data_IF_669394261600
#
_entry.id   IF_669394261600
#
_cell.length_a   1.000
_cell.length_b   1.000
_cell.length_c   1.000
_cell.angle_alpha   90.00
_cell.angle_beta   90.00
_cell.angle_gamma   90.00
#
_symmetry.space_group_name_H-M   'P 1'
#
loop_
_entity.id
_entity.type
_entity.pdbx_description
1 polymer ?
#
# COMPACT_ATOMS: atom_id res chain seq x y z
N UNK A 1 -17.89 11.97 -17.90
CA UNK A 1 -19.02 11.92 -16.45
C UNK A 1 -18.61 10.89 -16.00
N UNK A 2 -18.51 10.55 -14.59
CA UNK A 2 -18.26 9.95 -13.60
C UNK A 2 -17.73 8.32 -13.81
N UNK A 3 -16.35 8.77 -13.63
CA UNK A 3 -15.55 7.32 -12.66
C UNK A 3 -14.97 7.58 -11.69
N UNK A 4 -15.18 9.08 -11.26
CA UNK A 4 -14.00 9.30 -10.06
C UNK A 4 -15.21 8.95 -8.61
N UNK A 5 -16.24 8.69 -8.61
CA UNK A 5 -16.82 8.56 -7.04
C UNK A 5 -17.46 7.33 -6.73
N UNK A 6 -16.87 6.30 -7.14
CA UNK A 6 -17.29 5.03 -6.46
C UNK A 6 -15.63 3.98 -5.62
N UNK A 7 -14.94 4.56 -6.04
CA UNK A 7 -13.62 3.67 -5.08
C UNK A 7 -12.65 4.91 -3.83
N UNK A 8 -13.85 5.68 -3.38
CA UNK A 8 -13.48 6.35 -2.18
C UNK A 8 -13.76 6.02 -1.10
N UNK A 9 -14.57 4.66 -0.84
CA UNK A 9 -14.77 4.27 0.37
C UNK A 9 -13.54 3.47 1.21
N UNK A 10 -12.58 3.28 0.96
CA UNK A 10 -11.42 2.50 1.39
C UNK A 10 -9.95 2.84 2.14
N UNK A 11 -10.31 4.42 2.09
CA UNK A 11 -9.12 5.49 2.51
C UNK A 11 -9.61 6.12 3.77
N UNK A 12 -9.78 5.55 5.08
CA UNK A 12 -10.14 5.36 5.97
C UNK A 12 -9.21 5.34 7.31
N UNK A 13 -8.18 4.61 6.62
CA UNK A 13 -6.93 4.29 7.56
C UNK A 13 -5.90 4.94 7.60
N UNK A 14 -5.25 5.37 6.08
CA UNK A 14 -4.41 5.95 5.57
C UNK A 14 -4.19 7.77 6.11
N UNK A 15 -5.24 8.31 6.59
CA UNK A 15 -5.49 9.37 7.50
C UNK A 15 -4.46 9.38 8.76
N UNK A 16 -4.61 8.16 9.44
CA UNK A 16 -4.64 7.79 10.71
C UNK A 16 -2.77 7.73 10.75
N UNK A 17 -1.92 7.06 9.20
CA UNK A 17 -0.45 7.65 9.05
C UNK A 17 -0.06 8.81 8.09
N UNK A 18 -0.88 9.28 7.90
CA UNK A 18 -0.65 10.95 7.75
C UNK A 18 -1.12 11.97 8.23
N UNK A 19 -1.53 11.75 9.77
CA UNK A 19 -2.57 12.59 10.43
C UNK A 19 -0.92 13.82 11.12
N UNK A 20 -0.27 14.18 10.16
CA UNK A 20 0.84 15.35 10.81
C UNK A 20 -0.03 16.38 9.83
N UNK A 21 -0.94 17.32 10.47
CA UNK A 21 -1.67 18.16 9.27
C UNK A 21 -0.86 19.43 8.67
N UNK A 22 -1.73 19.31 7.53
CA UNK A 22 -0.84 19.75 6.15
C UNK A 22 -1.15 21.83 6.71
N UNK A 23 -2.34 21.15 7.25
CA UNK A 23 -2.50 22.78 8.24
C UNK A 23 -1.53 23.53 9.32
N UNK A 24 -1.12 22.68 10.39
CA UNK A 24 0.19 23.13 11.13
C UNK A 24 1.83 23.65 10.48
N UNK A 25 1.94 22.80 9.20
CA UNK A 25 2.93 23.80 8.56
C UNK A 25 3.00 24.93 8.38
N UNK A 26 1.55 25.96 8.07
CA UNK A 26 1.86 27.18 7.71
C UNK A 26 2.00 28.03 8.87
N UNK A 27 1.96 27.31 9.77
CA UNK A 27 2.34 28.10 11.72
C UNK A 27 3.39 27.93 12.29
N UNK A 28 4.46 27.13 11.85
CA UNK A 28 5.31 26.80 11.93
C UNK A 28 6.98 27.11 11.28
N UNK A 29 7.54 28.08 11.08
CA UNK A 29 8.08 28.80 10.77
C UNK A 29 9.53 27.44 9.93
N UNK A 30 9.18 26.62 10.07
CA UNK A 30 10.17 25.66 9.17
C UNK A 30 9.72 24.99 7.89
N UNK A 31 9.76 25.43 6.92
CA UNK A 31 9.39 25.25 5.52
C UNK A 31 9.37 23.48 5.43
N UNK A 32 8.18 22.96 5.71
CA UNK A 32 7.72 21.21 5.91
C UNK A 32 7.75 21.10 4.00
N UNK A 33 9.20 20.77 3.33
CA UNK A 33 8.89 20.09 2.07
C UNK A 33 8.36 19.07 2.14
N UNK A 34 7.27 19.24 0.64
CA UNK A 34 5.85 18.11 1.01
C UNK A 34 6.49 16.53 0.93
N UNK A 35 6.09 15.50 1.36
CA UNK A 35 6.37 14.03 1.21
C UNK A 35 6.18 13.60 0.27
N UNK A 36 7.84 13.31 -0.30
CA UNK A 36 7.47 12.25 -1.63
C UNK A 36 7.33 11.01 -1.35
N UNK A 37 7.08 10.09 -2.40
CA UNK A 37 7.02 8.56 -2.27
C UNK A 37 7.49 8.45 -3.50
N UNK A 38 8.57 7.54 -3.51
CA UNK A 38 9.33 6.76 -4.45
C UNK A 38 9.87 5.81 -4.76
N UNK A 39 10.58 4.93 -5.55
CA UNK A 39 10.93 3.72 -5.51
C UNK A 39 12.32 3.67 -5.14
N UNK A 40 13.22 2.71 -4.58
CA UNK A 40 14.18 3.03 -4.51
C UNK A 40 15.62 2.88 -5.35
N UNK A 41 15.29 2.35 -6.39
CA UNK A 41 16.32 2.55 -7.34
C UNK A 41 16.22 3.78 -7.87
N UNK A 42 14.94 4.84 -8.10
CA UNK A 42 14.99 5.92 -8.62
C UNK A 42 15.40 7.36 -7.57
N UNK A 43 15.39 6.89 -6.33
CA UNK A 43 15.75 7.83 -5.54
C UNK A 43 17.08 7.69 -5.12
N UNK A 44 17.96 6.37 -5.73
CA UNK A 44 19.45 6.36 -6.02
C UNK A 44 20.28 7.32 -6.88
N UNK A 45 19.19 6.97 -7.84
CA UNK A 45 19.73 8.07 -9.06
C UNK A 45 18.89 9.45 -8.71
N UNK A 46 18.88 9.96 -8.06
CA UNK A 46 18.74 11.43 -7.45
C UNK A 46 20.08 11.82 -7.14
N UNK A 47 19.92 13.35 -7.52
CA UNK A 47 21.16 14.03 -7.85
C UNK A 47 21.46 15.39 -6.52
N UNK A 48 21.79 15.58 -5.80
CA UNK A 48 22.12 16.74 -5.05
C UNK A 48 22.18 18.02 -5.66
N UNK A 49 20.90 18.90 -5.61
CA UNK A 49 20.92 20.50 -5.92
C UNK A 49 20.34 21.04 -4.90
N UNK A 50 20.31 22.23 -5.41
CA UNK A 50 20.02 23.36 -4.31
C UNK A 50 18.66 23.61 -3.93
N UNK A 51 18.08 22.64 -4.33
CA UNK A 51 16.51 22.34 -4.03
C UNK A 51 16.39 21.28 -3.14
N UNK A 52 16.94 20.64 -3.31
CA UNK A 52 17.16 18.74 -2.58
C UNK A 52 17.76 18.11 -4.16
N UNK A 53 16.99 16.76 -3.35
CA UNK A 53 17.71 16.00 -4.47
C UNK A 53 17.15 15.59 -5.46
N UNK A 54 17.62 15.67 -6.35
CA UNK A 54 16.45 15.81 -7.79
C UNK A 54 16.66 14.36 -8.49
N UNK A 55 15.50 13.56 -8.93
CA UNK A 55 15.38 12.38 -9.88
C UNK A 55 15.40 12.39 -11.32
N UNK A 56 15.56 11.48 -11.89
CA UNK A 56 15.23 11.23 -13.48
C UNK A 56 14.23 11.43 -14.06
N UNK A 57 13.28 11.61 -13.32
CA UNK A 57 11.97 12.02 -13.44
C UNK A 57 11.57 13.32 -12.83
N UNK A 58 12.36 13.88 -13.16
CA UNK A 58 12.20 15.21 -12.10
C UNK A 58 11.16 15.79 -11.11
N UNK A 59 11.15 14.39 -10.21
CA UNK A 59 11.32 14.75 -8.65
C UNK A 59 12.06 15.35 -8.07
N UNK A 60 11.37 16.23 -6.85
CA UNK A 60 12.35 16.97 -5.73
C UNK A 60 12.02 16.57 -4.48
N UNK A 61 13.34 15.68 -4.20
CA UNK A 61 12.95 15.23 -2.36
C UNK A 61 13.84 15.70 -1.81
N UNK A 62 13.50 15.76 -0.52
CA UNK A 62 13.98 16.60 1.03
C UNK A 62 13.52 15.87 1.77
N UNK A 63 12.10 14.99 2.21
CA UNK A 63 12.01 14.43 2.44
C UNK A 63 10.88 12.76 2.15
N UNK A 64 10.95 11.39 2.28
CA UNK A 64 10.92 10.37 1.98
C UNK A 64 10.21 9.75 2.61
N UNK A 65 8.82 9.01 2.04
CA UNK A 65 7.97 8.22 2.76
C UNK A 65 7.84 6.90 2.49
N UNK A 66 8.25 5.57 2.87
CA UNK A 66 8.46 4.60 1.64
C UNK A 66 7.62 3.57 3.02
N UNK A 67 7.19 2.26 2.02
CA UNK A 67 6.99 0.79 2.95
C UNK A 67 7.82 0.16 2.57
N UNK A 68 8.43 -0.65 3.04
CA UNK A 68 9.48 -1.63 2.55
C UNK A 68 9.12 -2.99 3.34
N UNK A 69 10.67 -4.10 3.07
CA UNK A 69 11.19 -4.97 3.92
C UNK A 69 12.46 -4.49 4.92
N UNK A 70 11.76 -4.50 6.33
CA UNK A 70 13.55 -4.48 6.78
C UNK A 70 14.41 -5.32 6.77
N UNK A 71 15.43 -4.83 6.44
CA UNK A 71 16.14 -6.73 6.29
C UNK A 71 17.74 -6.64 6.98
N UNK A 72 17.76 -5.35 7.62
CA UNK A 72 19.20 -5.42 8.06
C UNK A 72 18.86 -4.43 9.40
N UNK A 73 19.52 -4.76 10.79
CA UNK A 73 19.28 -3.56 11.98
C UNK A 73 20.71 -3.66 12.27
N UNK A 74 21.29 -2.75 12.97
CA UNK A 74 22.37 -2.99 13.75
C UNK A 74 22.43 -1.74 14.46
N UNK A 75 22.57 -2.49 15.91
CA UNK A 75 22.35 -1.58 17.51
C UNK A 75 23.59 -1.25 17.55
N UNK A 76 23.78 0.19 17.51
CA UNK A 76 25.22 0.99 18.10
C UNK A 76 25.18 1.25 19.50
N UNK A 77 24.31 1.78 19.68
CA UNK A 77 23.59 2.38 21.15
C UNK A 77 22.34 2.42 21.27
N UNK A 78 21.93 3.11 22.21
CA UNK A 78 20.63 3.48 22.19
C UNK A 78 19.70 4.50 21.69
N UNK A 79 20.96 5.31 21.21
CA UNK A 79 20.27 6.56 19.93
C UNK A 79 21.49 6.59 18.79
N UNK A 80 22.08 5.30 18.41
CA UNK A 80 22.64 4.98 17.18
C UNK A 80 22.08 3.53 17.02
N UNK A 81 21.29 3.54 15.19
CA UNK A 81 20.43 2.37 15.00
C UNK A 81 21.04 2.59 13.58
N UNK A 82 21.52 1.77 13.18
CA UNK A 82 21.38 1.51 11.39
C UNK A 82 20.49 0.57 11.13
N UNK A 83 19.81 0.71 9.82
CA UNK A 83 19.12 -0.16 9.22
C UNK A 83 18.96 -0.23 7.93
N UNK A 84 18.76 -1.26 7.20
CA UNK A 84 18.83 -1.14 5.94
C UNK A 84 16.93 -1.33 5.21
N UNK A 85 16.12 -0.90 4.48
CA UNK A 85 14.86 -1.17 4.01
C UNK A 85 14.66 -1.07 2.87
N UNK A 86 13.89 -2.17 2.11
CA UNK A 86 14.29 -2.85 0.63
C UNK A 86 13.14 -2.75 0.46
N UNK A 87 12.56 -2.05 -0.90
CA UNK A 87 11.31 -1.89 -1.63
C UNK A 87 11.71 -3.29 -3.23
N UNK A 88 11.07 -3.27 -4.06
CA UNK A 88 11.49 -4.97 -5.05
C UNK A 88 12.34 -3.71 -6.22
N UNK A 89 12.73 -2.63 -5.73
CA UNK A 89 14.13 -1.47 -6.77
C UNK A 89 15.43 -1.57 -6.23
N UNK A 90 15.38 -1.88 -4.90
CA UNK A 90 16.51 -1.39 -4.18
C UNK A 90 16.27 -1.51 -2.79
N UNK A 91 17.71 -0.93 -2.08
CA UNK A 91 17.18 -0.98 -0.68
C UNK A 91 18.28 0.45 -0.26
N UNK A 92 17.50 1.24 0.64
CA UNK A 92 17.96 2.69 0.74
C UNK A 92 18.47 2.13 2.35
N UNK A 93 19.43 3.15 3.15
CA UNK A 93 20.52 2.65 4.53
C UNK A 93 19.68 3.60 5.09
N UNK A 94 18.96 3.41 6.81
CA UNK A 94 18.45 4.20 7.43
C UNK A 94 19.30 4.56 8.86
N UNK A 95 19.19 5.86 9.32
CA UNK A 95 19.52 5.97 10.25
C UNK A 95 18.50 6.70 11.26
N UNK A 96 18.67 6.84 12.54
CA UNK A 96 17.50 7.71 13.37
C UNK A 96 17.90 8.83 13.54
N UNK A 97 16.62 9.29 13.37
CA UNK A 97 17.52 11.28 14.10
C UNK A 97 16.95 10.86 15.50
N UNK A 98 18.31 11.68 16.00
CA UNK A 98 18.43 11.43 17.54
C UNK A 98 17.56 12.43 18.49
N UNK A 99 16.45 12.95 17.86
CA UNK A 99 15.32 13.18 18.61
C UNK A 99 14.08 12.37 18.84
N UNK A 100 14.31 11.36 18.11
CA UNK A 100 12.69 10.47 17.78
C UNK A 100 13.57 9.05 18.78
N UNK A 101 13.98 8.78 19.75
CA UNK A 101 14.58 7.91 20.46
C UNK A 101 13.00 6.70 20.57
N UNK A 102 12.15 6.52 20.22
CA UNK A 102 10.91 5.33 19.84
C UNK A 102 11.03 5.10 19.14
N UNK A 103 11.72 5.31 17.98
CA UNK A 103 12.22 5.05 16.71
C UNK A 103 12.80 4.09 16.27
N UNK A 104 14.12 4.35 17.50
CA UNK A 104 15.53 3.68 17.80
C UNK A 104 14.89 2.56 18.33
N UNK A 105 14.05 2.70 19.30
CA UNK A 105 13.56 1.60 20.00
C UNK A 105 12.61 0.32 19.26
N UNK A 106 11.62 1.23 18.31
CA UNK A 106 11.28 -0.31 17.75
C UNK A 106 12.45 -0.52 16.45
N UNK A 107 13.08 0.34 15.74
CA UNK A 107 13.74 -0.84 14.94
C UNK A 107 14.63 -2.01 15.78
N UNK A 108 15.48 -1.33 17.43
CA UNK A 108 16.21 -2.27 17.75
C UNK A 108 14.81 -3.51 18.53
N UNK A 109 14.01 -3.10 18.59
CA UNK A 109 12.90 -4.32 18.57
C UNK A 109 12.48 -5.17 17.98
N UNK A 110 12.34 -4.45 16.46
CA UNK A 110 12.05 -5.35 15.31
C UNK A 110 13.13 -6.70 14.55
N UNK A 111 12.76 -7.86 14.95
CA UNK A 111 13.98 -8.49 14.20
C UNK A 111 13.37 -8.54 12.63
N UNK A 112 14.54 -8.61 11.83
CA UNK A 112 14.22 -8.87 10.15
C UNK A 112 13.94 -10.37 9.69
N UNK A 113 13.48 -10.37 8.80
CA UNK A 113 12.46 -9.30 8.11
C UNK A 113 11.22 -9.36 8.61
N UNK A 114 11.04 -7.70 8.40
CA UNK A 114 9.48 -6.93 8.81
C UNK A 114 9.28 -6.12 7.61
N UNK A 115 8.25 -6.26 7.67
CA UNK A 115 7.20 -4.91 6.84
C UNK A 115 7.69 -3.05 7.47
N UNK A 116 7.70 -2.55 7.32
CA UNK A 116 8.12 -1.41 7.63
C UNK A 116 7.50 -0.13 7.25
N UNK A 117 6.83 1.03 7.32
CA UNK A 117 6.51 2.15 6.67
C UNK A 117 7.68 3.25 7.60
N UNK A 118 8.28 4.05 6.77
CA UNK A 118 8.76 5.08 7.66
C UNK A 118 9.00 6.12 7.21
N UNK A 119 8.84 7.55 7.69
CA UNK A 119 9.24 8.62 7.04
C UNK A 119 10.46 9.37 7.78
N UNK A 120 11.33 9.78 6.50
CA UNK A 120 12.48 10.98 6.91
C UNK A 120 12.75 11.75 6.32
N UNK A 121 14.14 12.56 6.41
CA UNK A 121 14.90 13.19 5.87
C UNK A 121 15.78 13.16 5.04
N UNK A 122 15.91 13.28 3.88
CA UNK A 122 17.09 12.58 2.65
C UNK A 122 18.83 13.76 3.43
N UNK A 123 19.32 12.69 3.56
CA UNK A 123 20.58 13.05 3.78
C UNK A 123 21.64 12.42 2.59
N UNK A 124 23.14 13.11 2.48
CA UNK A 124 24.05 12.13 1.85
C UNK A 124 25.24 11.94 2.58
N UNK A 125 25.78 10.74 2.44
CA UNK A 125 26.60 10.11 3.46
C UNK A 125 27.86 9.89 2.28
N UNK A 126 28.79 10.78 2.48
CA UNK A 126 29.82 10.79 1.64
C UNK A 126 29.88 11.34 0.77
N UNK A 127 30.16 10.70 -0.42
CA UNK A 127 29.92 11.67 -1.79
C UNK A 127 29.05 10.89 -3.08
N UNK A 128 28.37 9.89 -2.69
CA UNK A 128 27.36 9.34 -3.28
C UNK A 128 26.11 8.48 -2.72
N UNK A 129 26.04 8.57 -1.47
CA UNK A 129 25.18 7.51 -0.83
C UNK A 129 24.01 8.37 -0.07
N UNK A 130 22.80 8.22 -0.61
CA UNK A 130 21.33 8.80 0.02
C UNK A 130 21.20 7.89 1.38
N UNK A 131 20.75 8.39 2.16
CA UNK A 131 20.13 7.97 3.22
C UNK A 131 19.31 8.71 3.99
N UNK A 132 18.41 7.49 4.89
CA UNK A 132 17.36 8.08 5.35
C UNK A 132 17.23 8.55 6.77
N UNK A 133 17.29 9.58 7.23
CA UNK A 133 17.22 9.93 8.33
C UNK A 133 15.94 9.75 9.44
N UNK A 134 15.28 8.85 10.00
CA UNK A 134 14.27 8.43 9.88
C UNK A 134 13.37 9.40 11.30
N UNK A 135 12.46 9.69 11.26
CA UNK A 135 11.48 10.79 12.45
C UNK A 135 10.63 10.27 12.46
N UNK A 136 9.98 8.93 12.05
CA UNK A 136 8.63 7.92 11.63
C UNK A 136 8.85 6.35 11.77
N UNK A 137 8.39 5.74 12.31
CA UNK A 137 8.04 4.31 12.01
C UNK A 137 7.29 3.39 12.46
N UNK A 138 6.47 2.87 11.67
CA UNK A 138 5.27 1.79 12.26
C UNK A 138 5.98 0.41 11.05
N UNK A 139 5.81 -0.28 12.13
CA UNK A 139 5.31 -2.43 11.53
C UNK A 139 3.91 -2.32 11.18
N UNK A 140 3.92 -2.97 9.45
CA UNK A 140 2.78 -2.89 8.63
C UNK A 140 2.92 -4.21 8.12
N UNK A 141 1.80 -4.33 7.31
CA UNK A 141 1.59 -5.40 6.45
C UNK A 141 2.06 -5.50 5.34
N UNK A 142 2.04 -7.17 4.11
CA UNK A 142 2.83 -6.80 2.69
C UNK A 142 1.93 -6.22 2.48
N UNK A 143 0.35 -5.83 2.28
CA UNK A 143 -0.88 -5.36 2.01
C UNK A 143 -0.59 -3.80 1.97
N UNK A 144 -0.47 -3.07 2.85
CA UNK A 144 0.45 -1.77 3.05
C UNK A 144 1.33 -1.80 2.24
N UNK A 145 2.82 -2.28 1.98
CA UNK A 145 3.89 -2.56 1.16
C UNK A 145 2.74 -2.49 -0.58
N UNK A 146 2.15 -3.41 -1.01
CA UNK A 146 2.11 -3.72 -2.29
C UNK A 146 0.93 -2.57 -2.45
N UNK A 147 -0.10 -2.01 -1.57
CA UNK A 147 -0.65 -0.53 -2.31
C UNK A 147 0.30 0.60 -2.25
N UNK A 148 0.95 0.92 -1.24
CA UNK A 148 2.53 1.69 -1.42
C UNK A 148 3.18 1.76 -3.06
N UNK A 149 3.49 0.41 -3.35
CA UNK A 149 4.19 0.02 -4.62
C UNK A 149 2.97 0.12 -5.71
N UNK A 150 1.56 0.67 -5.86
CA UNK A 150 0.90 1.14 -7.28
C UNK A 150 1.20 2.50 -6.95
N UNK A 151 1.07 3.21 -5.54
CA UNK A 151 1.47 4.68 -5.38
C UNK A 151 2.24 5.05 -6.00
N UNK A 152 3.23 4.40 -5.87
CA UNK A 152 4.62 5.04 -6.24
C UNK A 152 4.49 5.04 -8.23
N UNK A 153 4.23 3.56 -8.62
CA UNK A 153 4.23 3.48 -9.21
C UNK A 153 2.93 4.93 -10.40
N UNK A 154 1.84 4.38 -9.83
CA UNK A 154 0.90 5.87 -10.46
C UNK A 154 1.41 7.44 -10.35
N UNK A 155 2.74 7.68 -9.23
CA UNK A 155 3.42 9.01 -9.46
C UNK A 155 4.45 8.66 -10.16
N UNK A 156 5.44 8.07 -10.25
CA UNK A 156 6.28 8.08 -11.12
C UNK A 156 5.85 7.73 -12.58
N UNK A 157 4.74 7.07 -12.84
CA UNK A 157 4.35 6.93 -14.55
C UNK A 157 3.57 8.42 -14.79
N UNK A 158 2.75 9.23 -13.75
CA UNK A 158 2.29 10.40 -14.00
C UNK A 158 3.83 11.29 -13.95
N UNK A 159 4.94 11.21 -13.62
CA UNK A 159 5.74 12.05 -14.29
C UNK A 159 6.70 11.75 -15.66
N UNK A 160 6.80 10.75 -15.97
CA UNK A 160 7.28 9.80 -16.59
C UNK A 160 6.32 10.69 -17.96
N UNK A 161 5.25 10.35 -18.04
CA UNK A 161 4.01 11.07 -19.01
C UNK A 161 4.05 12.31 -19.21
N UNK A 162 4.63 13.10 -18.28
CA UNK A 162 4.50 14.89 -18.19
C UNK A 162 5.83 15.24 -19.34
N UNK A 163 6.61 14.09 -19.28
CA UNK A 163 8.16 14.64 -19.65
C UNK A 163 8.29 14.18 -21.44
N UNK A 164 7.05 13.67 -22.03
CA UNK A 164 7.28 13.42 -23.55
C UNK A 164 7.92 12.50 -23.48
N UNK A 165 9.05 12.92 -24.64
CA UNK A 165 10.37 11.66 -24.79
C UNK A 165 10.79 11.85 -23.51
N UNK A 166 10.94 10.15 -23.37
CA UNK A 166 12.10 9.55 -22.34
C UNK A 166 13.44 9.70 -22.66
N UNK A 167 13.80 9.85 -21.94
CA UNK A 167 15.17 9.36 -22.04
C UNK A 167 16.01 8.37 -21.50
N UNK A 168 17.12 7.51 -22.18
CA UNK A 168 17.30 5.93 -21.85
C UNK A 168 17.48 5.51 -20.21
N UNK A 169 17.43 6.87 -19.30
CA UNK A 169 17.51 6.51 -18.01
C UNK A 169 15.86 6.75 -17.72
N UNK A 170 14.72 7.30 -17.98
CA UNK A 170 13.89 7.35 -18.10
C UNK A 170 12.96 6.01 -18.33
N UNK A 171 13.62 5.64 -19.89
CA UNK A 171 13.07 4.09 -19.87
C UNK A 171 13.35 3.23 -19.05
N UNK A 172 14.69 3.15 -18.15
CA UNK A 172 14.94 2.19 -17.82
C UNK A 172 14.06 2.28 -16.19
N UNK A 173 13.84 3.52 -15.88
CA UNK A 173 13.11 3.74 -14.57
C UNK A 173 11.32 3.14 -15.25
N UNK A 174 10.88 3.55 -16.07
CA UNK A 174 9.44 3.15 -16.31
C UNK A 174 9.50 1.43 -16.85
N UNK A 175 10.69 0.21 -17.04
CA UNK A 175 11.01 -0.65 -16.68
C UNK A 175 10.85 -1.41 -15.58
N UNK A 176 11.46 -0.61 -14.82
CA UNK A 176 11.91 -0.62 -13.24
C UNK A 176 10.51 -0.90 -12.61
N UNK A 177 9.42 0.15 -12.74
CA UNK A 177 8.42 0.57 -12.27
C UNK A 177 7.46 -0.72 -12.86
N UNK A 178 7.69 -1.21 -13.90
CA UNK A 178 7.10 -2.32 -14.83
C UNK A 178 6.78 -3.93 -13.68
N UNK A 179 8.44 -4.01 -13.81
CA UNK A 179 9.18 -4.92 -13.03
C UNK A 179 8.56 -5.03 -11.11
N UNK A 180 8.32 -3.40 -10.57
CA UNK A 180 8.53 -3.90 -9.58
C UNK A 180 6.47 -3.84 -9.25
N UNK A 181 6.04 -3.65 -10.27
CA UNK A 181 4.70 -3.98 -10.01
C UNK A 181 4.36 -5.12 -9.94
N UNK A 182 4.88 -5.98 -10.92
CA UNK A 182 4.59 -7.41 -11.00
C UNK A 182 4.95 -8.44 -9.88
N UNK A 183 6.33 -7.62 -8.99
CA UNK A 183 6.02 -8.19 -7.56
C UNK A 183 4.92 -8.13 -6.67
N UNK A 184 4.11 -7.00 -6.63
CA UNK A 184 3.37 -6.58 -6.35
C UNK A 184 1.71 -7.52 -6.56
N UNK A 185 2.08 -7.29 -8.11
CA UNK A 185 1.02 -8.39 -8.84
C UNK A 185 1.27 -10.76 -8.11
N UNK A 186 2.43 -10.07 -7.96
CA UNK A 186 2.71 -12.01 -7.48
C UNK A 186 2.57 -12.02 -6.21
N UNK A 187 1.57 -11.22 -5.24
CA UNK A 187 1.06 -11.21 -4.44
C UNK A 187 -0.28 -12.34 -4.43
N UNK A 188 -0.72 -12.51 -5.54
CA UNK A 188 -1.58 -13.57 -6.26
C UNK A 188 -0.98 -13.99 -7.72
N UNK A 189 -0.48 -14.78 -7.63
CA UNK A 189 -0.63 -15.71 -8.83
C UNK A 189 -2.30 -16.14 -8.66
N UNK A 190 -3.17 -16.03 -9.58
CA UNK A 190 -4.25 -16.52 -9.67
C UNK A 190 -4.12 -18.07 -9.05
N UNK A 191 -3.95 -18.26 -7.89
CA UNK A 191 -4.74 -19.12 -7.17
C UNK A 191 -6.19 -18.15 -7.08
N UNK A 192 -6.89 -19.17 -7.53
CA UNK A 192 -8.92 -18.14 -6.87
C UNK A 192 -8.11 -18.34 -6.04
N UNK A 193 -8.45 -17.14 -5.41
CA UNK A 193 -9.09 -16.68 -3.88
C UNK A 193 -10.14 -18.02 -3.81
N UNK A 194 -10.14 -19.06 -3.53
CA UNK A 194 -11.10 -19.47 -2.70
C UNK A 194 -12.06 -18.65 -1.86
N UNK A 195 -12.68 -17.60 -2.53
CA UNK A 195 -13.51 -16.27 -1.76
C UNK A 195 -13.81 -17.03 -0.71
N UNK A 196 -13.89 -16.62 0.27
CA UNK A 196 -14.51 -17.01 1.74
C UNK A 196 -16.08 -17.60 1.05
N UNK A 197 -16.69 -18.78 1.06
CA UNK A 197 -17.71 -19.11 0.67
C UNK A 197 -18.83 -18.11 0.97
N UNK A 198 -18.91 -17.74 2.65
CA UNK A 198 -19.70 -16.48 2.85
C UNK A 198 -19.30 -15.38 1.55
N UNK A 199 -18.43 -14.78 1.28
CA UNK A 199 -18.09 -13.27 0.91
C UNK A 199 -18.58 -14.15 -0.93
N UNK A 200 -18.61 -15.78 -1.37
CA UNK A 200 -19.19 -16.13 -2.62
C UNK A 200 -20.39 -15.64 -2.32
N UNK A 201 -21.27 -16.91 -1.71
CA UNK A 201 -22.66 -16.36 -1.33
C UNK A 201 -23.31 -15.45 -1.42
N UNK A 202 -22.69 -14.13 -1.13
CA UNK A 202 -22.70 -12.69 -0.91
C UNK A 202 -22.78 -12.37 -2.59
N UNK A 203 -21.90 -12.27 -2.79
CA UNK A 203 -21.62 -11.85 -4.25
C UNK A 203 -22.71 -12.80 -5.85
N UNK A 204 -23.10 -14.42 -5.12
CA UNK A 204 -23.83 -15.07 -5.99
C UNK A 204 -25.22 -14.68 -5.66
N UNK A 205 -25.88 -14.12 -4.39
CA UNK A 205 -26.74 -13.41 -4.18
C UNK A 205 -27.04 -12.32 -4.69
N UNK A 206 -26.14 -11.56 -4.60
CA UNK A 206 -26.24 -9.97 -5.83
C UNK A 206 -26.47 -10.15 -7.36
N UNK A 207 -25.85 -11.79 -7.70
CA UNK A 207 -25.79 -11.89 -9.57
C UNK A 207 -27.15 -12.16 -9.67
N UNK A 208 -27.73 -12.94 -8.60
CA UNK A 208 -28.99 -13.44 -8.59
C UNK A 208 -29.97 -12.39 -8.52
N UNK A 209 -29.76 -11.59 -7.60
CA UNK A 209 -31.13 -10.95 -7.04
C UNK A 209 -30.94 -10.09 -8.83
N UNK A 210 -32.36 -9.70 -9.15
CA UNK A 210 -32.59 -8.57 -9.62
C UNK A 210 -33.80 -7.85 -8.96
N UNK A 211 -34.64 -6.92 -9.66
CA UNK A 211 -35.66 -5.89 -9.32
C UNK A 211 -36.65 -6.87 -8.06
N UNK A 212 -36.65 -8.38 -7.79
CA UNK A 212 -37.52 -8.96 -7.33
C UNK A 212 -37.01 -9.68 -6.31
N UNK A 213 -35.43 -9.47 -6.06
CA UNK A 213 -34.84 -10.50 -5.17
C UNK A 213 -34.39 -11.43 -6.03
N UNK A 214 -33.15 -12.60 -5.40
CA UNK A 214 -32.82 -13.64 -5.90
C UNK A 214 -33.48 -15.33 -5.46
N UNK A 215 -34.00 -15.86 -6.28
CA UNK A 215 -34.47 -17.26 -6.31
C UNK A 215 -33.51 -18.43 -5.62
N UNK A 216 -34.05 -18.78 -4.25
CA UNK A 216 -33.15 -19.84 -3.52
C UNK A 216 -32.84 -20.68 -4.31
N UNK A 217 -33.35 -21.22 -5.19
CA UNK A 217 -33.11 -22.38 -6.27
C UNK A 217 -31.92 -22.10 -7.19
N UNK A 218 -32.04 -20.61 -7.52
CA UNK A 218 -31.13 -20.28 -8.55
C UNK A 218 -29.86 -19.76 -7.76
N UNK A 219 -29.74 -19.45 -6.45
CA UNK A 219 -28.59 -19.13 -5.13
C UNK A 219 -27.82 -20.77 -5.54
N UNK A 220 -28.43 -21.72 -5.32
CA UNK A 220 -28.09 -23.17 -5.27
C UNK A 220 -27.51 -23.65 -6.29
N UNK A 221 -28.16 -23.54 -7.58
CA UNK A 221 -27.25 -23.71 -9.21
C UNK A 221 -25.73 -22.62 -8.96
N UNK A 222 -26.25 -21.85 -8.22
CA UNK A 222 -24.72 -20.79 -9.26
C UNK A 222 -24.01 -21.26 -7.83
N UNK A 223 -24.28 -21.62 -6.61
CA UNK A 223 -23.21 -21.84 -5.93
C UNK A 223 -22.85 -22.92 -6.00
N UNK A 224 -23.40 -23.99 -6.24
CA UNK A 224 -22.86 -25.26 -6.40
C UNK A 224 -21.67 -25.66 -7.87
N UNK A 225 -22.12 -24.18 -9.34
CA UNK A 225 -21.25 -24.00 -10.27
C UNK A 225 -20.18 -24.09 -9.87
N UNK A 226 -20.22 -23.01 -8.50
CA UNK A 226 -19.03 -21.76 -7.40
C UNK A 226 -18.13 -22.67 -7.34
N UNK A 227 -18.63 -24.74 -6.77
CA UNK A 227 -17.93 -25.22 -6.02
C UNK A 227 -18.52 -25.26 -4.39
N UNK A 228 -18.68 -24.70 -4.04
CA UNK A 228 -20.00 -24.75 -3.06
C UNK A 228 -21.00 -25.76 -2.25
N UNK A 229 -21.38 -26.87 -1.74
CA UNK A 229 -21.70 -27.74 -1.42
C UNK A 229 -23.14 -27.53 -0.86
N UNK A 230 -24.31 -28.08 -0.98
CA UNK A 230 -25.34 -27.64 -0.63
C UNK A 230 -25.52 -27.69 1.08
N UNK A 231 -24.55 -28.29 1.32
CA UNK A 231 -24.71 -28.18 3.37
C UNK A 231 -24.29 -26.92 3.63
N UNK A 232 -23.01 -26.80 2.91
CA UNK A 232 -22.48 -25.43 3.04
C UNK A 232 -23.50 -24.18 3.07
N UNK A 233 -23.70 -24.15 1.34
CA UNK A 233 -24.71 -23.03 0.89
C UNK A 233 -25.95 -22.93 2.39
N UNK A 234 -26.89 -23.81 2.33
CA UNK A 234 -27.12 -24.21 3.85
C UNK A 234 -27.14 -23.33 4.99
N UNK A 235 -25.77 -24.02 5.46
CA UNK A 235 -25.62 -23.06 6.65
C UNK A 235 -24.84 -21.69 6.29
N UNK A 236 -24.37 -20.94 5.29
CA UNK A 236 -24.08 -19.93 5.15
C UNK A 236 -25.26 -18.99 5.29
N UNK A 237 -26.21 -19.24 4.26
CA UNK A 237 -27.89 -18.25 4.26
C UNK A 237 -28.36 -18.24 5.38
N UNK A 238 -28.57 -18.97 6.25
CA UNK A 238 -29.22 -19.34 7.53
C UNK A 238 -28.12 -18.68 8.78
N UNK A 239 -27.16 -18.15 8.52
CA UNK A 239 -26.27 -17.29 9.36
C UNK A 239 -26.23 -15.71 8.85
N UNK A 240 -26.78 -15.65 7.97
CA UNK A 240 -27.10 -14.14 7.18
C UNK A 240 -28.38 -13.59 7.20
N UNK A 241 -29.19 -14.79 7.28
CA UNK A 241 -30.80 -14.69 8.01
C UNK A 241 -30.56 -14.01 9.50
N UNK A 242 -29.73 -14.75 10.16
CA UNK A 242 -29.61 -14.79 11.62
C UNK A 242 -29.03 -13.12 11.85
N UNK A 243 -27.93 -13.18 11.39
CA UNK A 243 -27.24 -11.77 11.64
C UNK A 243 -28.04 -10.51 10.71
N UNK A 244 -29.12 -11.04 10.13
CA UNK A 244 -30.13 -9.79 9.60
C UNK A 244 -29.29 -8.93 8.32
N UNK A 245 -28.40 -9.95 7.79
CA UNK A 245 -27.78 -9.22 5.93
C UNK A 245 -28.54 -9.70 5.27
N UNK A 246 -29.72 -10.25 5.38
CA UNK A 246 -30.79 -10.71 4.20
C UNK A 246 -32.04 -11.02 5.31
N UNK A 247 -33.06 -11.37 4.09
CA UNK A 247 -34.45 -11.42 4.34
C UNK A 247 -34.79 -12.35 3.42
N UNK A 248 -36.33 -13.26 3.89
CA UNK A 248 -36.88 -13.63 2.59
C UNK A 248 -38.58 -13.13 2.49
N UNK A 249 -38.77 -12.45 1.83
CA UNK A 249 -39.94 -11.84 1.76
C UNK A 249 -40.87 -13.03 1.27
N UNK A 250 -40.69 -14.39 1.04
CA UNK A 250 -41.72 -15.17 0.39
C UNK A 250 -40.40 -16.72 0.38
N UNK A 251 -40.79 -17.91 1.02
CA UNK A 251 -40.07 -18.97 1.62
C UNK A 251 -39.09 -18.93 0.09
N UNK A 252 -39.43 -18.55 -1.04
CA UNK A 252 -38.51 -19.14 -2.22
C UNK A 252 -37.43 -18.00 -2.47
N UNK A 253 -37.33 -16.57 -2.23
CA UNK A 253 -37.04 -15.59 -2.29
C UNK A 253 -35.98 -15.06 -1.43
N UNK A 254 -34.84 -15.01 -1.22
CA UNK A 254 -33.89 -13.81 -0.76
C UNK A 254 -33.66 -12.67 -1.33
N UNK A 255 -33.49 -11.91 -0.17
CA UNK A 255 -33.18 -10.27 -0.67
C UNK A 255 -31.52 -9.89 0.24
N UNK A 256 -30.97 -9.38 0.19
CA UNK A 256 -30.00 -8.78 0.56
C UNK A 256 -30.57 -7.17 1.03
N UNK A 257 -30.11 -6.57 2.70
CA UNK A 257 -30.44 -5.65 3.20
C UNK A 257 -29.52 -4.32 2.73
#
# INVERSE_FOLDING_TARGET
MIIGTHLMKSILLIDMLLRYPVDKYAAMGYGTDPVSWIFADECHRAVRREEGFVTPTKAVLNRLFMIGVLTEVHVQSSRSVEARVSDPTGGLNVTVNRSCPLVADLLAATPPPAFVALAGELAQRGREEIIIIADALQIVERSDRDRYLHLCAEDTIRRLELAGDLTEEQVAIATMVKRALEVAGKSKENLPVAADPREQMIQIIHAQSGSNGALVADIFSAASDAGIGDDQTKTILTELLEEGECYMPTNDIIRLL
#
